data_IF_480242335698
#
_entry.id   IF_480242335698
#
_cell.length_a   1.000
_cell.length_b   1.000
_cell.length_c   1.000
_cell.angle_alpha   90.00
_cell.angle_beta   90.00
_cell.angle_gamma   90.00
#
_symmetry.space_group_name_H-M   'P 1'
#
loop_
_entity.id
_entity.type
_entity.pdbx_description
1 polymer ?
#
# COMPACT_ATOMS: atom_id res chain seq x y z
N UNK A 1 24.23 -2.11 17.42
CA UNK A 1 23.53 -1.05 17.59
C UNK A 1 24.58 0.06 17.62
N UNK A 2 24.11 1.35 16.43
CA UNK A 2 25.15 2.37 16.99
C UNK A 2 24.38 3.34 18.22
N UNK A 3 25.30 4.00 19.27
CA UNK A 3 24.50 5.18 19.36
C UNK A 3 24.84 6.29 18.85
N UNK A 4 23.76 6.91 18.35
CA UNK A 4 23.85 8.56 17.58
C UNK A 4 23.10 9.08 18.36
N UNK A 5 24.56 10.16 18.79
CA UNK A 5 24.23 11.33 19.48
C UNK A 5 23.49 12.32 18.82
N UNK A 6 22.14 12.59 19.00
CA UNK A 6 21.70 14.23 18.71
C UNK A 6 21.73 15.20 19.61
N UNK A 7 22.44 15.81 19.04
CA UNK A 7 22.44 17.10 20.10
C UNK A 7 21.27 17.99 19.27
N UNK A 8 20.63 18.70 20.63
CA UNK A 8 19.77 19.56 20.49
C UNK A 8 20.26 20.98 19.45
N UNK A 9 21.46 21.23 19.44
CA UNK A 9 21.56 22.10 18.28
C UNK A 9 21.82 21.90 16.95
N UNK A 10 21.49 20.64 16.77
CA UNK A 10 20.94 19.93 15.17
C UNK A 10 19.93 20.20 14.56
N UNK A 11 19.05 20.49 15.25
CA UNK A 11 17.65 20.46 15.81
C UNK A 11 16.44 20.93 14.26
N UNK A 12 17.20 21.50 13.26
CA UNK A 12 16.61 22.02 12.19
C UNK A 12 15.54 20.73 10.98
N UNK A 13 16.16 19.35 11.34
CA UNK A 13 14.85 18.65 11.11
C UNK A 13 14.25 17.88 11.67
N UNK A 14 14.02 18.08 13.24
CA UNK A 14 14.04 17.18 14.29
C UNK A 14 12.90 17.78 15.03
N UNK A 15 12.33 19.11 14.89
CA UNK A 15 11.14 19.49 15.06
C UNK A 15 10.10 19.41 14.56
N UNK A 16 9.96 18.49 13.56
CA UNK A 16 8.27 17.81 13.36
C UNK A 16 8.48 16.23 13.95
N UNK A 17 9.43 16.24 15.24
CA UNK A 17 9.27 14.82 16.33
C UNK A 17 8.55 15.85 17.65
N UNK A 18 8.63 17.11 17.84
CA UNK A 18 8.29 17.47 19.18
C UNK A 18 6.85 17.48 19.28
N UNK A 19 5.76 17.43 18.66
CA UNK A 19 4.07 17.08 18.31
C UNK A 19 3.66 15.94 19.26
N UNK A 20 3.15 15.71 20.06
CA UNK A 20 2.99 14.85 20.78
C UNK A 20 1.85 13.49 19.76
N UNK A 21 1.12 14.33 19.05
CA UNK A 21 0.02 13.49 18.21
C UNK A 21 0.50 14.35 16.83
N UNK A 22 0.58 13.55 16.09
CA UNK A 22 0.60 13.16 14.20
C UNK A 22 -0.50 12.28 13.55
N UNK A 23 -1.23 13.41 12.55
CA UNK A 23 -2.39 12.78 12.37
C UNK A 23 -2.25 12.41 10.58
N UNK A 24 -2.53 10.98 10.09
CA UNK A 24 -2.34 10.96 8.56
C UNK A 24 -3.95 10.40 8.55
N UNK A 25 -4.04 10.26 7.18
CA UNK A 25 -5.45 9.38 6.15
C UNK A 25 -4.90 8.43 5.76
N UNK A 26 -5.07 7.42 5.76
CA UNK A 26 -4.91 6.32 5.07
C UNK A 26 -6.01 4.93 4.68
N UNK A 27 -5.94 4.11 3.75
CA UNK A 27 -7.11 3.37 3.75
C UNK A 27 -8.82 4.06 3.86
N UNK A 28 -8.68 5.21 3.92
CA UNK A 28 -10.23 5.90 4.04
C UNK A 28 -10.14 5.87 5.65
N UNK A 29 -9.27 5.84 6.64
CA UNK A 29 -9.37 6.16 8.09
C UNK A 29 -8.55 7.24 8.28
N UNK A 30 -8.82 8.07 9.20
CA UNK A 30 -7.86 8.97 9.96
C UNK A 30 -7.63 8.33 11.02
N UNK A 31 -6.10 7.94 10.80
CA UNK A 31 -4.70 7.43 11.71
C UNK A 31 -4.63 8.55 12.35
N UNK A 32 -4.49 8.44 14.08
CA UNK A 32 -3.74 9.28 15.11
C UNK A 32 -2.67 8.69 15.96
N UNK A 33 -1.38 9.07 15.56
CA UNK A 33 -0.38 8.16 15.93
C UNK A 33 -0.18 9.16 17.07
N UNK A 34 0.00 8.82 18.22
CA UNK A 34 0.70 9.45 19.73
C UNK A 34 2.47 9.41 19.56
N UNK A 35 2.99 10.83 19.69
CA UNK A 35 4.22 10.62 19.38
C UNK A 35 5.14 10.97 21.02
N UNK A 36 6.50 10.63 21.26
CA UNK A 36 7.23 11.14 22.56
C UNK A 36 9.39 10.87 22.04
N UNK A 37 8.77 11.66 21.39
CA UNK A 37 10.21 11.70 21.12
C UNK A 37 10.89 12.13 22.27
N UNK A 38 10.65 12.97 23.25
CA UNK A 38 11.58 13.57 24.52
C UNK A 38 11.57 12.05 25.39
N UNK A 39 10.91 11.56 25.80
CA UNK A 39 11.08 10.30 26.53
C UNK A 39 11.17 9.13 26.20
N UNK A 40 10.85 8.66 24.80
CA UNK A 40 10.59 7.91 23.96
C UNK A 40 11.78 7.55 22.95
N UNK A 41 12.37 8.72 22.52
CA UNK A 41 13.23 8.52 21.63
C UNK A 41 13.10 8.32 20.41
N UNK A 42 13.37 7.28 19.32
CA UNK A 42 13.52 6.92 17.88
C UNK A 42 12.47 6.46 17.51
N UNK A 43 12.04 5.09 18.60
CA UNK A 43 10.77 4.62 18.43
C UNK A 43 9.35 4.98 18.59
N UNK A 44 9.22 5.96 19.01
CA UNK A 44 8.56 6.88 19.34
C UNK A 44 8.16 8.01 18.42
N UNK A 45 8.13 8.36 17.45
CA UNK A 45 8.10 9.02 16.23
C UNK A 45 7.83 8.54 15.09
N UNK A 46 7.18 9.32 14.32
CA UNK A 46 6.40 8.28 12.50
C UNK A 46 7.93 8.84 12.00
N UNK A 47 8.65 8.04 11.56
CA UNK A 47 9.83 8.50 10.41
C UNK A 47 9.08 8.62 9.08
N UNK A 48 9.59 9.31 7.78
CA UNK A 48 9.13 9.55 6.60
C UNK A 48 8.70 8.46 5.68
N UNK A 49 9.79 7.46 6.01
CA UNK A 49 10.35 6.44 5.29
C UNK A 49 8.86 5.47 5.89
N UNK A 50 8.06 5.63 6.83
CA UNK A 50 7.19 4.72 7.07
C UNK A 50 5.90 5.53 6.65
N UNK A 51 5.69 6.50 6.18
CA UNK A 51 4.59 7.35 5.49
C UNK A 51 5.24 7.16 4.52
N UNK A 52 6.03 6.88 3.52
CA UNK A 52 6.31 6.86 2.48
C UNK A 52 6.00 5.01 1.91
N UNK A 53 5.96 4.15 2.95
CA UNK A 53 5.82 3.15 2.44
C UNK A 53 4.43 2.45 2.78
N UNK A 54 3.31 3.52 3.74
CA UNK A 54 2.40 3.18 3.63
C UNK A 54 1.66 3.49 2.42
N UNK A 55 1.73 4.85 1.67
CA UNK A 55 1.46 5.65 0.35
C UNK A 55 1.91 4.58 -0.40
N UNK A 56 2.82 3.27 -1.06
CA UNK A 56 3.22 2.99 -1.54
C UNK A 56 2.30 1.15 -1.17
N UNK A 57 2.03 1.06 -0.16
CA UNK A 57 0.94 0.15 0.32
C UNK A 57 -0.73 0.53 -0.24
N UNK A 58 -1.23 1.68 0.20
CA UNK A 58 -1.82 1.91 -0.27
C UNK A 58 -2.28 2.24 -1.81
N UNK A 59 -0.87 2.45 -2.52
CA UNK A 59 -1.76 2.57 -4.00
C UNK A 59 -1.56 1.07 -4.92
N UNK A 60 -1.64 0.31 -3.50
CA UNK A 60 -2.12 -1.40 -4.15
C UNK A 60 -1.51 -1.83 -5.32
N UNK A 61 0.60 -1.92 -4.85
CA UNK A 61 1.37 -1.80 -5.75
C UNK A 61 1.70 -3.82 -4.70
N UNK A 62 1.31 -4.03 -3.63
CA UNK A 62 1.23 -4.81 -3.09
C UNK A 62 0.33 -5.76 -2.15
N UNK A 63 -0.35 -6.71 -2.54
CA UNK A 63 -1.31 -8.17 -2.20
C UNK A 63 -0.98 -8.48 -0.76
N UNK A 64 -1.76 -7.64 -0.11
CA UNK A 64 -2.08 -7.78 1.54
C UNK A 64 -2.96 -8.88 2.05
N UNK A 65 -3.82 -8.97 1.02
CA UNK A 65 -5.14 -9.95 1.41
C UNK A 65 -4.96 -11.31 1.51
N UNK A 66 -5.36 -11.76 2.67
CA UNK A 66 -5.22 -13.59 3.60
C UNK A 66 -3.29 -14.00 3.43
N UNK A 67 -2.91 -12.61 3.58
CA UNK A 67 -1.26 -12.80 3.82
C UNK A 67 -0.94 -12.73 5.20
N UNK A 68 0.03 -13.42 5.77
CA UNK A 68 0.50 -12.90 6.70
C UNK A 68 1.59 -12.29 6.99
N UNK A 69 1.85 -10.97 7.33
CA UNK A 69 3.04 -9.89 7.29
C UNK A 69 2.95 -9.90 8.87
N UNK A 70 4.62 -9.31 8.67
CA UNK A 70 5.29 -9.13 10.30
C UNK A 70 6.00 -7.78 9.69
N UNK A 71 5.78 -6.63 10.44
CA UNK A 71 6.65 -5.21 10.39
C UNK A 71 7.27 -5.19 11.42
N UNK A 72 8.71 -5.40 10.97
CA UNK A 72 10.05 -5.37 12.11
C UNK A 72 10.38 -3.99 12.38
N UNK A 73 10.84 -3.47 13.32
CA UNK A 73 11.21 -2.18 13.83
C UNK A 73 10.16 -1.44 13.69
N UNK A 74 8.75 -1.94 13.85
CA UNK A 74 7.65 -0.95 13.55
C UNK A 74 7.69 0.79 13.96
N UNK A 75 8.34 0.89 15.42
CA UNK A 75 8.24 2.25 16.14
C UNK A 75 7.22 1.99 16.50
N UNK A 76 6.03 3.31 15.80
CA UNK A 76 4.87 3.64 16.66
C UNK A 76 3.89 3.05 15.50
N UNK A 77 4.36 1.78 14.83
CA UNK A 77 3.35 1.37 14.28
C UNK A 77 2.49 1.65 12.92
N UNK A 78 2.69 2.42 12.35
CA UNK A 78 2.05 3.66 11.32
C UNK A 78 1.66 2.16 10.08
N UNK A 79 3.02 1.23 9.71
CA UNK A 79 2.84 0.78 8.50
C UNK A 79 2.39 -0.47 8.62
N UNK A 80 2.18 -0.88 9.75
CA UNK A 80 1.12 -2.54 10.13
C UNK A 80 0.00 -1.85 10.56
N UNK A 81 -0.01 -0.67 10.81
CA UNK A 81 -1.82 -0.56 10.75
C UNK A 81 -2.55 0.25 9.77
N UNK A 82 -1.33 0.47 8.92
CA UNK A 82 -2.09 0.88 7.32
C UNK A 82 -2.21 -0.75 6.33
N UNK A 83 -1.44 -1.59 6.76
CA UNK A 83 -1.21 -2.72 6.05
C UNK A 83 -2.56 -3.58 6.56
N UNK A 84 -3.43 -3.69 7.99
CA UNK A 84 -3.98 -3.99 8.48
C UNK A 84 -5.62 -3.29 7.84
N UNK A 85 -5.33 -2.12 8.05
CA UNK A 85 -6.56 -1.44 7.60
C UNK A 85 -6.61 -1.71 5.43
N UNK A 86 -5.87 -1.91 5.03
CA UNK A 86 -6.42 -2.31 3.54
C UNK A 86 -6.45 -3.72 3.16
N UNK A 87 -5.87 -4.77 4.50
CA UNK A 87 -6.97 -6.17 4.25
C UNK A 87 -8.26 -6.25 4.68
N UNK A 88 -8.62 -5.33 5.44
CA UNK A 88 -9.90 -5.41 5.46
C UNK A 88 -11.09 -4.41 4.74
N UNK A 89 -10.41 -3.63 4.19
CA UNK A 89 -10.78 -2.57 3.31
C UNK A 89 -11.37 -2.94 1.63
N UNK A 90 -10.66 -4.29 1.13
CA UNK A 90 -10.89 -5.36 0.20
C UNK A 90 -12.43 -5.80 -0.46
N UNK A 91 -12.96 -5.58 0.51
CA UNK A 91 -14.53 -5.56 -0.20
C UNK A 91 -15.34 -4.76 -1.51
N UNK A 92 -15.05 -3.76 -1.48
CA UNK A 92 -15.15 -3.09 -2.35
C UNK A 92 -14.85 -3.29 -3.81
N UNK A 93 -13.04 -3.42 -3.70
CA UNK A 93 -12.27 -3.69 -5.26
C UNK A 93 -12.10 -4.95 -5.98
N UNK A 94 -12.34 -5.91 -5.12
CA UNK A 94 -12.22 -7.48 -6.06
C UNK A 94 -13.47 -7.81 -6.73
N UNK A 95 -14.56 -7.10 -6.59
CA UNK A 95 -15.70 -7.50 -7.81
C UNK A 95 -14.64 -6.53 -8.74
N UNK A 96 -14.99 -5.42 -8.98
CA UNK A 96 -14.33 -4.37 -9.84
C UNK A 96 -13.33 -5.18 -10.60
N UNK A 97 -12.35 -5.41 -9.91
CA UNK A 97 -10.97 -6.34 -10.50
C UNK A 97 -10.98 -7.79 -11.02
N UNK A 98 -12.17 -8.51 -10.87
CA UNK A 98 -12.61 -9.41 -10.54
C UNK A 98 -13.23 -9.51 -12.37
N UNK A 99 -14.56 -8.76 -12.30
CA UNK A 99 -15.43 -8.62 -13.55
C UNK A 99 -14.25 -7.70 -14.69
N UNK A 100 -13.11 -6.79 -14.76
CA UNK A 100 -12.69 -6.87 -15.41
C UNK A 100 -11.54 -7.14 -16.40
N UNK A 101 -10.98 -8.43 -15.31
CA UNK A 101 -10.69 -9.22 -15.75
C UNK A 101 -11.26 -10.24 -16.59
N UNK A 102 -12.67 -10.97 -16.27
CA UNK A 102 -13.42 -11.98 -17.03
C UNK A 102 -13.67 -11.32 -17.96
N UNK A 103 -14.04 -9.81 -18.10
CA UNK A 103 -14.62 -8.86 -19.20
C UNK A 103 -13.15 -8.61 -20.71
N UNK A 104 -12.50 -8.72 -20.14
CA UNK A 104 -11.10 -8.56 -20.95
C UNK A 104 -11.02 -9.82 -21.35
N UNK A 105 -11.03 -11.10 -20.70
CA UNK A 105 -10.59 -12.56 -21.59
C UNK A 105 -11.78 -12.69 -22.08
N UNK A 106 -12.88 -12.44 -21.75
CA UNK A 106 -14.09 -12.79 -23.06
C UNK A 106 -14.25 -12.11 -24.45
N UNK A 107 -13.73 -10.97 -24.09
CA UNK A 107 -13.36 -9.75 -25.35
C UNK A 107 -12.34 -10.41 -26.25
N UNK A 108 -11.45 -11.23 -25.50
CA UNK A 108 -10.00 -11.92 -26.61
C UNK A 108 -10.75 -13.12 -27.37
N UNK A 109 -11.74 -13.88 -26.62
CA UNK A 109 -12.02 -15.04 -27.23
C UNK A 109 -12.85 -14.85 -27.77
N UNK A 110 -13.70 -13.39 -28.18
CA UNK A 110 -14.81 -13.44 -29.11
C UNK A 110 -14.01 -12.99 -30.36
N UNK A 111 -12.74 -12.25 -30.52
CA UNK A 111 -11.70 -11.61 -31.58
C UNK A 111 -11.37 -13.02 -32.21
N UNK A 112 -10.72 -13.84 -31.24
CA UNK A 112 -9.95 -15.10 -31.75
C UNK A 112 -10.93 -15.78 -32.83
N UNK A 113 -12.52 -16.00 -31.95
CA UNK A 113 -13.28 -17.04 -32.72
C UNK A 113 -13.27 -16.12 -34.18
N UNK A 114 -13.69 -14.84 -34.15
CA UNK A 114 -14.01 -14.43 -35.47
C UNK A 114 -12.59 -14.65 -36.51
N UNK A 115 -11.40 -13.91 -36.25
CA UNK A 115 -9.80 -14.48 -36.82
C UNK A 115 -9.77 -15.55 -37.81
N UNK A 116 -10.26 -16.94 -36.77
CA UNK A 116 -10.63 -18.63 -36.84
C UNK A 116 -11.74 -18.55 -38.19
N UNK A 117 -12.62 -17.80 -37.91
CA UNK A 117 -13.70 -17.75 -38.95
C UNK A 117 -13.55 -16.76 -40.49
N UNK A 118 -12.44 -16.02 -40.29
CA UNK A 118 -12.25 -15.76 -41.20
C UNK A 118 -11.26 -16.14 -42.68
N UNK A 119 -10.39 -17.18 -41.78
CA UNK A 119 -9.24 -17.70 -41.94
C UNK A 119 -9.92 -19.33 -42.26
N UNK A 120 -11.05 -19.51 -42.48
CA UNK A 120 -11.56 -21.04 -43.05
C UNK A 120 -12.35 -20.93 -44.29
N UNK A 121 -12.77 -19.36 -44.50
CA UNK A 121 -13.73 -18.91 -45.72
C UNK A 121 -12.87 -19.07 -47.14
N UNK A 122 -11.52 -18.77 -46.66
CA UNK A 122 -9.94 -18.74 -47.66
C UNK A 122 -9.71 -19.82 -47.97
N UNK A 123 -10.22 -21.10 -47.80
CA UNK A 123 -9.56 -22.29 -48.29
C UNK A 123 -10.46 -22.99 -49.32
N UNK A 124 -11.47 -22.69 -49.68
CA UNK A 124 -12.39 -23.69 -50.50
C UNK A 124 -12.34 -23.31 -51.90
N UNK A 125 -11.46 -22.38 -52.31
CA UNK A 125 -11.06 -22.51 -53.81
C UNK A 125 -9.94 -23.24 -54.74
N UNK A 126 -10.04 -24.36 -54.35
CA UNK A 126 -9.71 -25.17 -55.43
C UNK A 126 -10.45 -26.10 -56.53
#
# INVERSE_FOLDING_TARGET
MALVPYEETTEFGLQKFHKPLKTFSFANHTIQIRQDWRHLGVAAVVWDAAIVLSTYLEMGAVELRGRSAVELGAGTGLVGIVAALLENTGQMQTEGYSKRKQITTLQKQGHQRQANKLSQTDGDYN
#
